data_IF_117306791770
#
_entry.id   IF_117306791770
#
_cell.length_a   1.000
_cell.length_b   1.000
_cell.length_c   1.000
_cell.angle_alpha   90.00
_cell.angle_beta   90.00
_cell.angle_gamma   90.00
#
_symmetry.space_group_name_H-M   'P 1'
#
loop_
_entity.id
_entity.type
_entity.pdbx_description
1 polymer ?
#
# COMPACT_ATOMS: atom_id res chain seq x y z
N UNK A 1 -17.79 -23.09 33.50
CA UNK A 1 -16.70 -22.22 34.17
C UNK A 1 -15.98 -21.44 33.53
N UNK A 2 -15.56 -20.37 33.24
CA UNK A 2 -15.02 -19.10 32.36
C UNK A 2 -13.78 -19.36 32.32
N UNK A 3 -12.73 -20.41 31.62
CA UNK A 3 -11.64 -19.97 31.62
C UNK A 3 -11.09 -19.04 30.61
N UNK A 4 -11.29 -17.55 31.35
CA UNK A 4 -10.59 -16.39 31.10
C UNK A 4 -9.27 -16.26 31.99
N UNK A 5 -8.56 -16.99 31.65
CA UNK A 5 -6.97 -16.50 32.23
C UNK A 5 -6.12 -15.96 31.43
N UNK A 6 -6.32 -15.85 30.39
CA UNK A 6 -5.42 -15.20 29.30
C UNK A 6 -5.47 -12.97 30.05
N UNK A 7 -6.75 -13.32 29.86
CA UNK A 7 -6.59 -11.70 30.02
C UNK A 7 -7.27 -11.06 31.67
N UNK A 8 -7.28 -12.39 32.54
CA UNK A 8 -7.10 -11.60 33.68
C UNK A 8 -6.32 -12.67 34.76
N UNK A 9 -4.95 -12.29 34.48
CA UNK A 9 -3.63 -13.33 34.70
C UNK A 9 -3.44 -12.92 36.51
N UNK A 10 -3.40 -14.45 37.43
CA UNK A 10 -2.72 -13.57 39.13
C UNK A 10 -1.54 -13.34 38.54
N UNK A 11 -1.07 -12.34 38.96
CA UNK A 11 -0.21 -11.37 38.84
C UNK A 11 1.02 -12.31 40.31
N UNK A 12 0.52 -12.18 41.30
CA UNK A 12 1.39 -13.00 42.33
C UNK A 12 1.95 -14.25 41.95
N UNK A 13 1.29 -15.00 41.17
CA UNK A 13 1.81 -15.85 40.71
C UNK A 13 2.88 -15.60 39.62
N UNK A 14 2.61 -15.25 39.08
CA UNK A 14 3.66 -14.87 37.49
C UNK A 14 4.52 -13.99 38.24
N UNK A 15 4.68 -13.18 39.20
CA UNK A 15 6.00 -12.46 39.65
C UNK A 15 6.15 -13.03 41.43
N UNK A 16 7.03 -14.21 41.41
CA UNK A 16 6.88 -14.02 42.87
C UNK A 16 8.25 -13.73 43.53
N UNK A 17 7.97 -12.93 44.90
CA UNK A 17 9.11 -12.38 45.43
C UNK A 17 8.97 -11.03 44.72
N UNK A 18 8.00 -10.27 44.23
CA UNK A 18 8.13 -9.05 44.04
C UNK A 18 6.70 -8.40 44.77
N UNK A 19 6.99 -7.63 45.49
CA UNK A 19 5.70 -6.80 46.25
C UNK A 19 5.43 -5.81 45.17
N UNK A 20 4.12 -6.32 44.63
CA UNK A 20 2.56 -6.04 43.64
C UNK A 20 2.16 -4.40 44.47
N UNK A 21 2.68 -3.75 44.21
CA UNK A 21 1.77 -2.35 44.45
C UNK A 21 0.61 -2.35 44.04
N UNK A 22 -0.64 -1.39 45.14
CA UNK A 22 -2.40 -1.16 44.08
C UNK A 22 -1.61 -0.28 42.40
N UNK A 23 -0.77 0.70 42.36
CA UNK A 23 -0.57 1.28 41.67
C UNK A 23 -0.56 0.51 40.32
N UNK A 24 0.67 -0.32 40.45
CA UNK A 24 1.24 -1.55 39.77
C UNK A 24 0.28 -2.13 38.94
N UNK A 25 -0.27 -2.90 39.93
CA UNK A 25 -1.65 -3.99 39.63
C UNK A 25 -2.90 -3.43 39.07
N UNK A 26 -3.00 -1.94 39.02
CA UNK A 26 -3.93 -1.14 38.55
C UNK A 26 -3.61 -0.71 37.03
N UNK A 27 -2.93 -0.85 36.92
CA UNK A 27 -1.78 -0.61 35.43
C UNK A 27 -1.90 -1.93 34.98
N UNK A 28 -1.93 -2.87 35.22
CA UNK A 28 -1.62 -4.24 34.65
C UNK A 28 -3.15 -5.00 34.15
N UNK A 29 -4.07 -4.31 35.34
CA UNK A 29 -5.63 -4.77 34.77
C UNK A 29 -5.85 -3.62 33.98
N UNK A 30 -5.72 -2.35 33.91
CA UNK A 30 -6.02 -1.80 32.85
C UNK A 30 -5.32 -2.16 31.41
N UNK A 31 -3.89 -2.90 31.67
CA UNK A 31 -3.13 -3.42 30.17
C UNK A 31 -3.82 -4.34 29.73
N UNK A 32 -4.54 -5.15 30.58
CA UNK A 32 -5.32 -6.18 30.37
C UNK A 32 -6.87 -5.97 29.49
N UNK A 33 -7.35 -5.33 30.45
CA UNK A 33 -8.62 -4.85 29.54
C UNK A 33 -8.65 -4.34 28.29
N UNK A 34 -7.57 -3.42 28.44
CA UNK A 34 -7.42 -3.29 26.85
C UNK A 34 -6.76 -3.74 25.89
N UNK A 35 -5.62 -5.23 25.93
CA UNK A 35 -5.15 -6.14 25.17
C UNK A 35 -6.86 -7.02 24.87
N UNK A 36 -7.72 -7.29 26.20
CA UNK A 36 -8.89 -8.04 25.65
C UNK A 36 -9.92 -7.60 24.98
N UNK A 37 -10.07 -6.14 25.02
CA UNK A 37 -10.99 -5.17 24.19
C UNK A 37 -10.48 -4.99 22.44
N UNK A 38 -9.36 -5.14 22.63
CA UNK A 38 -8.61 -5.59 21.36
C UNK A 38 -8.75 -6.23 20.39
N UNK A 39 -8.23 -7.10 21.16
CA UNK A 39 -7.55 -8.54 20.60
C UNK A 39 -8.96 -9.97 20.17
N UNK A 40 -9.87 -9.22 21.45
CA UNK A 40 -11.41 -10.02 21.51
C UNK A 40 -12.94 -9.34 20.97
N UNK A 41 -12.79 -8.65 22.08
CA UNK A 41 -13.89 -7.92 21.85
C UNK A 41 -14.75 -7.15 20.66
N UNK A 42 -13.65 -6.30 20.24
CA UNK A 42 -13.92 -5.95 18.72
C UNK A 42 -14.11 -6.47 17.52
N UNK A 43 -13.65 -8.08 17.89
CA UNK A 43 -13.92 -8.69 16.13
C UNK A 43 -15.08 -10.16 16.77
N UNK A 44 -16.00 -10.20 17.97
CA UNK A 44 -16.74 -10.76 18.48
C UNK A 44 -17.86 -10.24 18.53
N UNK A 45 -18.87 -11.14 18.32
CA UNK A 45 -20.41 -10.56 18.59
C UNK A 45 -20.35 -11.11 20.27
N UNK A 46 -21.61 -9.96 20.95
CA UNK A 46 -21.36 -10.52 22.29
C UNK A 46 -22.75 -10.32 22.86
N UNK A 47 -23.45 -11.24 23.73
CA UNK A 47 -24.61 -10.29 24.98
C UNK A 47 -24.10 -10.00 26.44
N UNK A 48 -24.56 -8.46 26.40
CA UNK A 48 -23.82 -8.09 27.95
C UNK A 48 -25.43 -8.08 28.46
N UNK A 49 -25.01 -9.00 29.39
CA UNK A 49 -26.72 -9.07 30.59
C UNK A 49 -26.25 -7.98 31.61
N UNK A 50 -27.13 -7.03 31.60
CA UNK A 50 -27.85 -6.33 32.93
C UNK A 50 -28.75 -6.52 34.03
N UNK A 51 -27.59 -7.47 34.75
CA UNK A 51 -28.68 -8.29 35.82
C UNK A 51 -29.51 -7.45 36.62
N UNK A 52 -28.96 -6.22 36.77
CA UNK A 52 -30.47 -5.25 37.51
C UNK A 52 -31.23 -4.83 36.61
N UNK A 53 -31.90 -4.87 35.60
CA UNK A 53 -32.49 -4.69 34.52
C UNK A 53 -33.20 -6.07 33.90
N UNK A 54 -32.60 -7.37 34.26
CA UNK A 54 -32.90 -8.61 33.49
C UNK A 54 -33.47 -8.03 31.89
N UNK A 55 -31.94 -7.71 31.09
CA UNK A 55 -32.12 -7.49 29.99
C UNK A 55 -30.98 -7.42 29.68
N UNK A 56 -30.81 -8.58 28.42
CA UNK A 56 -30.01 -8.58 27.45
C UNK A 56 -29.50 -8.19 26.44
N UNK A 57 -28.27 -7.24 26.25
CA UNK A 57 -27.79 -6.05 25.24
C UNK A 57 -27.21 -7.04 23.94
N UNK A 58 -27.65 -6.85 22.88
CA UNK A 58 -26.62 -7.66 21.73
C UNK A 58 -25.77 -6.42 21.22
N UNK A 59 -24.31 -6.43 21.50
CA UNK A 59 -23.55 -5.93 20.72
C UNK A 59 -22.72 -6.41 19.91
N UNK A 60 -22.88 -5.84 18.38
CA UNK A 60 -21.85 -6.19 16.84
C UNK A 60 -20.81 -6.13 17.47
N UNK A 61 -19.88 -7.05 16.89
CA UNK A 61 -18.55 -6.77 16.11
C UNK A 61 -18.76 -5.56 15.61
N UNK A 62 -17.17 -4.81 15.69
CA UNK A 62 -16.62 -3.69 14.91
C UNK A 62 -15.13 -3.77 13.82
N UNK A 63 -14.88 -4.65 14.13
CA UNK A 63 -13.78 -5.31 13.17
C UNK A 63 -14.02 -6.35 12.87
N UNK A 64 -13.90 -6.98 11.43
CA UNK A 64 -13.49 -8.20 10.89
C UNK A 64 -12.11 -8.75 10.62
N UNK A 65 -11.55 -9.42 10.30
CA UNK A 65 -10.63 -10.08 9.32
C UNK A 65 -10.76 -9.94 8.11
N UNK A 66 -9.48 -9.50 7.39
CA UNK A 66 -9.19 -9.76 6.01
C UNK A 66 -9.56 -10.79 5.28
N UNK A 67 -9.33 -12.04 5.80
CA UNK A 67 -9.90 -13.47 5.19
C UNK A 67 -11.64 -13.43 5.07
N UNK A 68 -11.88 -13.23 6.53
CA UNK A 68 -13.33 -13.50 6.27
C UNK A 68 -14.57 -11.93 5.16
N UNK A 69 -13.58 -11.06 5.43
CA UNK A 69 -14.29 -9.96 4.31
C UNK A 69 -13.87 -10.66 2.77
N UNK A 70 -12.98 -11.18 2.56
CA UNK A 70 -13.05 -12.11 1.22
C UNK A 70 -13.63 -13.15 0.98
N UNK A 71 -13.79 -14.29 2.11
CA UNK A 71 -14.47 -15.24 1.83
C UNK A 71 -16.04 -15.28 2.03
N UNK A 72 -16.76 -14.45 3.03
CA UNK A 72 -17.73 -14.16 3.53
C UNK A 72 -18.69 -13.12 2.77
N UNK A 73 -17.77 -12.23 3.00
CA UNK A 73 -18.32 -10.81 1.89
C UNK A 73 -18.18 -11.02 0.96
N UNK A 74 -17.31 -11.90 0.11
CA UNK A 74 -16.66 -11.46 -1.30
C UNK A 74 -16.21 -10.49 -1.36
N UNK A 75 -15.31 -9.52 -0.77
CA UNK A 75 -14.86 -7.68 -0.78
C UNK A 75 -13.55 -8.42 -1.53
N UNK A 76 -13.58 -7.26 -2.62
CA UNK A 76 -12.38 -7.42 -3.62
C UNK A 76 -11.55 -6.48 -3.04
N UNK A 77 -10.02 -6.51 -2.66
CA UNK A 77 -9.13 -5.44 -2.01
C UNK A 77 -8.47 -5.17 -3.13
N UNK A 78 -7.58 -4.13 -3.22
CA UNK A 78 -6.76 -3.67 -5.09
C UNK A 78 -5.72 -4.66 -4.76
N UNK A 79 -4.83 -5.79 -5.60
CA UNK A 79 -3.90 -6.36 -5.19
C UNK A 79 -2.38 -5.37 -5.63
N UNK A 80 -1.74 -5.74 -5.08
CA UNK A 80 -0.10 -5.01 -5.19
C UNK A 80 0.37 -5.07 -6.92
N UNK A 81 -0.62 -6.34 -7.16
CA UNK A 81 0.63 -7.25 -8.57
C UNK A 81 -0.04 -6.33 -9.95
N UNK A 82 0.08 -6.27 -11.23
CA UNK A 82 -0.62 -5.91 -12.15
C UNK A 82 -1.49 -6.94 -12.84
N UNK A 83 -2.81 -6.83 -12.52
CA UNK A 83 -3.97 -7.38 -13.77
C UNK A 83 -2.71 -8.01 -14.93
N UNK A 84 -3.52 -9.23 -15.46
CA UNK A 84 -3.09 -9.79 -17.17
C UNK A 84 -3.39 -8.91 -17.78
N UNK A 85 -4.69 -8.14 -17.77
CA UNK A 85 -4.95 -6.97 -18.31
C UNK A 85 -4.19 -5.56 -18.33
N UNK A 86 -3.62 -5.50 -17.18
CA UNK A 86 -2.65 -4.23 -17.51
C UNK A 86 -1.13 -4.48 -18.18
N UNK A 87 -0.36 -6.16 -17.52
CA UNK A 87 0.12 -6.53 -18.31
C UNK A 87 0.59 -6.62 -19.47
N UNK A 88 -1.00 -6.85 -20.67
CA UNK A 88 -0.86 -6.70 -22.13
C UNK A 88 -0.94 -5.47 -22.33
N UNK A 89 -1.55 -4.45 -21.47
CA UNK A 89 -2.03 -3.18 -21.85
C UNK A 89 -0.15 -2.69 -22.09
N UNK A 90 0.28 -2.87 -20.69
CA UNK A 90 1.63 -2.34 -20.88
C UNK A 90 2.71 -2.86 -22.57
N UNK A 91 2.26 -3.93 -22.49
CA UNK A 91 3.21 -4.95 -23.98
C UNK A 91 2.61 -4.37 -25.12
N UNK A 92 1.23 -3.65 -25.32
CA UNK A 92 0.63 -3.11 -26.58
C UNK A 92 1.65 -1.66 -26.45
N UNK A 93 1.55 -1.04 -25.30
CA UNK A 93 2.07 0.63 -24.99
C UNK A 93 3.33 0.27 -25.74
N UNK A 94 4.28 -0.54 -25.46
CA UNK A 94 6.07 -0.36 -25.53
C UNK A 94 6.09 -0.46 -27.02
N UNK A 95 4.84 -2.16 -27.56
CA UNK A 95 4.86 -1.93 -29.37
C UNK A 95 4.82 -0.70 -30.26
N UNK A 96 3.98 0.33 -29.54
CA UNK A 96 3.24 0.87 -30.38
C UNK A 96 4.50 1.93 -30.21
N UNK A 97 4.86 2.54 -29.00
CA UNK A 97 6.12 3.45 -28.67
C UNK A 97 7.29 3.01 -29.67
N UNK A 98 7.48 2.28 -29.76
CA UNK A 98 8.71 1.42 -30.54
C UNK A 98 8.43 1.79 -32.70
N UNK A 99 7.22 1.19 -32.91
CA UNK A 99 6.53 1.27 -33.74
C UNK A 99 6.74 3.32 -34.16
N UNK A 100 6.13 3.94 -33.19
CA UNK A 100 6.38 5.45 -33.67
C UNK A 100 7.63 6.29 -33.21
N UNK A 101 8.50 4.97 -32.83
CA UNK A 101 9.82 5.58 -32.88
C UNK A 101 10.57 5.05 -34.22
N UNK A 102 10.26 4.22 -35.60
CA UNK A 102 10.78 4.29 -36.42
C UNK A 102 10.37 4.86 -37.53
N UNK A 103 9.48 5.62 -37.39
CA UNK A 103 9.06 7.00 -37.57
C UNK A 103 9.39 8.37 -37.39
N UNK A 104 10.39 8.56 -36.72
CA UNK A 104 11.18 9.82 -36.67
C UNK A 104 12.51 8.96 -37.58
N UNK A 105 13.36 10.85 -37.96
CA UNK A 105 14.11 10.66 -38.23
C UNK A 105 15.54 10.09 -37.92
N UNK A 106 16.36 9.66 -38.53
CA UNK A 106 17.23 9.01 -37.95
C UNK A 106 18.26 10.08 -36.76
N UNK A 107 18.39 11.47 -36.68
CA UNK A 107 19.02 12.17 -35.92
C UNK A 107 17.76 12.66 -34.87
N UNK A 108 16.82 12.53 -34.70
CA UNK A 108 15.96 12.34 -34.07
C UNK A 108 15.63 11.20 -32.76
N UNK A 109 15.52 10.05 -33.65
CA UNK A 109 15.57 8.72 -32.88
C UNK A 109 16.99 8.80 -31.90
N UNK A 110 18.48 9.36 -32.59
CA UNK A 110 19.42 8.81 -32.00
C UNK A 110 19.51 9.95 -31.08
N UNK A 111 18.73 11.12 -30.90
CA UNK A 111 18.88 12.01 -29.74
C UNK A 111 17.95 11.29 -28.69
N UNK A 112 16.68 11.05 -29.07
CA UNK A 112 15.94 10.05 -27.85
C UNK A 112 16.71 8.78 -27.02
N UNK A 113 17.55 8.36 -28.02
CA UNK A 113 18.20 7.41 -27.53
C UNK A 113 19.27 7.66 -26.75
N UNK A 114 19.92 8.70 -27.21
CA UNK A 114 20.96 9.18 -25.79
C UNK A 114 20.52 9.89 -24.54
N UNK A 115 19.40 10.10 -25.17
CA UNK A 115 18.64 10.84 -23.29
C UNK A 115 18.20 9.76 -22.70
N UNK A 116 17.26 8.77 -22.99
CA UNK A 116 16.67 7.95 -22.11
C UNK A 116 16.95 7.00 -22.31
N UNK A 117 18.01 6.07 -22.99
CA UNK A 117 18.34 4.79 -23.21
C UNK A 117 19.90 4.78 -22.35
N UNK A 118 20.74 5.52 -23.33
CA UNK A 118 21.82 5.97 -22.79
C UNK A 118 22.44 6.95 -21.24
N UNK A 119 20.96 7.67 -21.01
CA UNK A 119 21.13 8.47 -19.75
C UNK A 119 22.09 10.00 -20.03
N UNK A 120 22.46 10.16 -21.44
CA UNK A 120 23.44 11.07 -21.34
C UNK A 120 22.08 12.45 -20.78
N UNK A 121 22.66 12.99 -20.36
CA UNK A 121 22.11 14.83 -20.30
C UNK A 121 22.66 15.45 -21.41
N UNK A 122 20.93 16.32 -21.04
CA UNK A 122 21.03 17.63 -22.22
C UNK A 122 22.19 18.69 -22.56
N UNK A 123 23.05 18.71 -21.56
CA UNK A 123 24.47 19.35 -20.97
C UNK A 123 25.42 18.68 -22.22
N UNK A 124 25.71 17.25 -21.58
CA UNK A 124 26.51 16.53 -21.81
C UNK A 124 26.74 16.39 -23.94
N UNK A 125 25.55 16.24 -24.32
CA UNK A 125 25.12 16.61 -25.42
C UNK A 125 25.40 17.15 -26.13
N UNK A 126 25.39 18.79 -25.46
CA UNK A 126 25.33 20.01 -25.87
C UNK A 126 26.97 20.13 -26.45
N UNK A 127 27.86 20.14 -25.04
CA UNK A 127 28.93 20.20 -25.04
C UNK A 127 29.63 19.40 -26.22
N UNK A 128 29.04 18.02 -26.74
CA UNK A 128 29.34 17.24 -27.57
C UNK A 128 29.79 17.83 -28.74
N UNK A 129 28.49 18.18 -29.28
CA UNK A 129 27.48 18.49 -30.48
C UNK A 129 28.54 20.44 -30.66
N UNK A 130 29.26 20.91 -29.84
CA UNK A 130 29.56 22.30 -29.82
C UNK A 130 28.23 23.11 -29.56
N UNK A 131 27.79 23.06 -29.20
CA UNK A 131 25.90 23.52 -28.96
C UNK A 131 25.71 24.09 -28.17
N UNK A 132 24.70 24.87 -28.11
CA UNK A 132 24.05 25.66 -26.88
C UNK A 132 23.07 24.45 -25.97
N UNK A 133 23.31 24.34 -25.00
CA UNK A 133 22.31 23.62 -24.05
C UNK A 133 21.10 23.89 -24.34
N UNK A 134 20.26 24.76 -24.94
CA UNK A 134 18.80 25.29 -25.30
C UNK A 134 18.59 24.71 -26.48
N UNK A 135 19.58 24.55 -27.43
CA UNK A 135 19.19 23.68 -28.84
C UNK A 135 18.75 22.39 -28.84
N UNK A 136 19.63 21.33 -27.82
CA UNK A 136 19.39 20.49 -27.43
C UNK A 136 17.91 20.30 -27.00
N UNK A 137 17.65 20.98 -25.80
CA UNK A 137 16.39 21.06 -25.21
C UNK A 137 15.41 21.28 -26.15
N UNK A 138 14.76 22.68 -27.03
CA UNK A 138 14.06 22.55 -27.70
C UNK A 138 14.10 21.28 -29.60
N UNK A 139 15.24 20.66 -29.52
CA UNK A 139 14.91 19.54 -30.65
C UNK A 139 13.89 18.57 -29.65
N UNK A 140 14.62 18.06 -28.77
CA UNK A 140 14.09 17.55 -27.30
C UNK A 140 12.58 17.46 -27.59
N UNK A 141 12.02 18.66 -27.23
CA UNK A 141 10.58 18.84 -26.90
C UNK A 141 9.46 18.80 -28.35
N UNK A 142 10.40 18.98 -29.29
CA UNK A 142 9.63 19.29 -30.96
C UNK A 142 9.50 17.67 -30.99
N UNK A 143 10.72 16.80 -30.64
CA UNK A 143 10.62 15.24 -30.83
C UNK A 143 9.45 14.57 -30.08
N UNK A 144 9.49 15.24 -28.93
CA UNK A 144 8.50 14.48 -27.91
C UNK A 144 7.12 14.65 -28.30
N UNK A 145 6.84 16.10 -28.84
CA UNK A 145 5.54 16.62 -29.29
C UNK A 145 5.01 15.36 -30.63
N UNK A 146 6.24 15.66 -31.38
CA UNK A 146 5.85 14.55 -32.58
C UNK A 146 5.78 12.90 -31.86
N UNK A 147 6.31 12.56 -31.38
CA UNK A 147 6.08 10.96 -31.02
C UNK A 147 4.22 10.93 -30.19
N UNK A 148 3.92 12.05 -29.34
CA UNK A 148 2.85 12.34 -28.88
C UNK A 148 2.04 12.34 -29.45
N UNK A 149 2.35 13.00 -30.98
CA UNK A 149 0.82 12.83 -32.29
C UNK A 149 0.95 11.80 -32.93
N UNK A 150 2.15 10.94 -32.78
CA UNK A 150 2.01 9.63 -33.25
C UNK A 150 1.27 8.49 -32.88
N UNK A 151 1.89 8.26 -31.19
CA UNK A 151 0.65 7.51 -30.06
C UNK A 151 -0.80 8.08 -29.79
N UNK A 152 -0.95 9.28 -30.33
CA UNK A 152 -2.43 9.18 -30.96
C UNK A 152 -3.24 9.20 -31.62
N UNK A 153 -2.59 8.72 -33.08
CA UNK A 153 -2.89 8.10 -34.20
C UNK A 153 -3.67 6.73 -34.10
#
# INVERSE_FOLDING_TARGET
MPRHSAYNPDYESLYPGVEITPDVLHVFRTSDRKMRYMEHQLKTDRFVEDQKQKVAKFLPSRETSLDEMVEKEHRQFAAEQPSLEDELLHRELICRLYSAMELLEQPERELILAIYFEGLTERQLARRAGLHHMTIHSRKIRILQKLKNLLKK
#
